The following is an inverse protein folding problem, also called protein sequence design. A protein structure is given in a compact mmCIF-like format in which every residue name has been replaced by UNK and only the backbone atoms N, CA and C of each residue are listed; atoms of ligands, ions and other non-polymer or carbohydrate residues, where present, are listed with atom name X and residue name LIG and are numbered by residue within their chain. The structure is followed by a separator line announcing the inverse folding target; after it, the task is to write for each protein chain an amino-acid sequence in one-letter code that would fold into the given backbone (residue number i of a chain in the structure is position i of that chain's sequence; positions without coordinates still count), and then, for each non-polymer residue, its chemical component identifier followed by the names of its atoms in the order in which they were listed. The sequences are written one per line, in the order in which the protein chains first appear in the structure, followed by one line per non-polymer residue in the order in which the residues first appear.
data_IF_330245632878
#
_entry.id   IF_330245632878
#
_cell.length_a   1.000
_cell.length_b   1.000
_cell.length_c   1.000
_cell.angle_alpha   90.00
_cell.angle_beta   90.00
_cell.angle_gamma   90.00
#
_symmetry.space_group_name_H-M   'P 1'
#
loop_
_entity.id
_entity.type
_entity.pdbx_description
1 polymer ?
#
# COMPACT_ATOMS: atom_id res chain seq x y z
N UNK A 1 -10.57 -2.23 -10.31
CA UNK A 1 -9.73 -2.74 -9.56
C UNK A 1 -10.16 -3.23 -8.23
N UNK A 2 -10.14 -4.44 -7.62
CA UNK A 2 -10.66 -4.65 -6.45
C UNK A 2 -9.39 -5.09 -5.98
N UNK A 3 -9.70 -4.37 -4.50
CA UNK A 3 -8.64 -4.69 -3.01
C UNK A 3 -9.19 -4.31 -1.69
N UNK A 4 -9.09 -4.72 -0.77
CA UNK A 4 -9.53 -4.91 0.80
C UNK A 4 -9.15 -2.85 1.21
N UNK A 5 -10.58 -2.81 1.59
CA UNK A 5 -11.11 -1.64 2.30
C UNK A 5 -9.73 -0.91 2.93
N UNK A 6 -9.04 -1.56 3.89
CA UNK A 6 -7.57 -0.54 4.69
C UNK A 6 -6.40 -0.85 3.13
N UNK A 7 -6.18 -1.69 2.35
CA UNK A 7 -5.02 -1.64 1.28
C UNK A 7 -5.47 0.09 0.42
N UNK A 8 -4.42 0.68 0.02
CA UNK A 8 -4.29 1.44 -1.04
C UNK A 8 -4.61 0.62 -2.53
N UNK A 9 -5.36 1.60 -3.10
CA UNK A 9 -5.45 1.13 -4.46
C UNK A 9 -4.16 1.38 -5.43
N UNK A 10 -2.90 0.63 -5.65
CA UNK A 10 -2.47 1.05 -6.27
C UNK A 10 -2.09 0.82 -8.12
N UNK A 11 -2.41 1.81 -8.93
CA UNK A 11 -2.38 1.57 -10.04
C UNK A 11 -2.12 1.20 -11.22
N UNK A 12 -0.67 0.61 -10.34
CA UNK A 12 0.14 -0.60 -11.18
C UNK A 12 -0.88 -1.92 -11.10
N UNK A 13 -1.67 -1.93 -9.90
CA UNK A 13 -2.41 -3.46 -9.51
C UNK A 13 -3.75 -3.32 -10.45
N UNK A 14 -3.70 -3.87 -11.41
CA UNK A 14 -5.53 -4.36 -11.41
C UNK A 14 -5.68 -5.20 -12.88
N UNK A 15 -6.51 -6.00 -13.22
CA UNK A 15 -6.75 -6.84 -14.03
C UNK A 15 -7.66 -5.88 -15.07
N UNK A 16 -6.86 -5.55 -16.47
CA UNK A 16 -7.46 -5.00 -17.81
C UNK A 16 -8.74 -5.88 -18.21
N UNK A 17 -9.57 -5.36 -18.63
CA UNK A 17 -10.56 -5.36 -19.00
C UNK A 17 -10.88 -4.76 -20.68
N UNK A 18 -10.49 -5.80 -21.83
CA UNK A 18 -10.63 -5.67 -23.07
C UNK A 18 -12.01 -5.20 -23.11
N UNK A 19 -11.73 -3.40 -24.35
CA UNK A 19 -12.74 -3.09 -24.77
C UNK A 19 -14.27 -4.24 -25.14
N UNK A 20 -15.08 -4.51 -24.80
CA UNK A 20 -15.94 -5.49 -25.48
C UNK A 20 -17.86 -4.63 -25.96
N UNK A 21 -17.84 -5.36 -27.06
CA UNK A 21 -19.40 -4.74 -27.79
C UNK A 21 -20.89 -5.30 -27.23
N UNK A 22 -20.33 -6.06 -25.97
CA UNK A 22 -21.86 -6.62 -25.05
C UNK A 22 -22.06 -5.46 -24.19
N UNK A 23 -23.30 -5.56 -23.79
CA UNK A 23 -23.99 -4.86 -23.06
C UNK A 23 -23.70 -5.23 -21.50
N UNK A 24 -23.51 -6.29 -21.45
CA UNK A 24 -23.24 -6.85 -20.30
C UNK A 24 -21.60 -7.28 -19.47
N UNK A 25 -20.83 -7.30 -18.36
CA UNK A 25 -19.76 -7.91 -17.83
C UNK A 25 -19.92 -8.19 -16.23
N UNK A 26 -19.53 -9.70 -16.34
CA UNK A 26 -19.94 -10.04 -15.25
C UNK A 26 -17.84 -10.70 -14.37
N UNK A 27 -18.08 -10.38 -13.12
CA UNK A 27 -17.34 -10.55 -12.37
C UNK A 27 -17.48 -11.72 -11.06
N UNK A 28 -16.45 -12.65 -11.02
CA UNK A 28 -16.84 -13.67 -9.67
C UNK A 28 -15.61 -13.39 -8.60
N UNK A 29 -15.75 -13.16 -7.44
CA UNK A 29 -15.14 -12.66 -6.63
C UNK A 29 -15.02 -12.99 -5.55
N UNK A 30 -13.75 -14.16 -4.65
CA UNK A 30 -13.90 -15.17 -4.26
C UNK A 30 -12.58 -14.21 -2.91
N UNK A 31 -12.78 -13.75 -1.75
CA UNK A 31 -12.26 -13.56 -1.15
C UNK A 31 -10.96 -15.03 -0.13
N UNK A 32 -9.59 -14.18 0.03
CA UNK A 32 -8.73 -15.25 0.65
C UNK A 32 -8.20 -14.23 1.82
N UNK A 33 -7.27 -14.97 2.75
CA UNK A 33 -7.12 -14.02 4.26
C UNK A 33 -6.14 -15.16 5.14
N UNK A 34 -5.41 -14.54 4.68
CA UNK A 34 -4.25 -14.96 5.67
C UNK A 34 -4.08 -14.90 7.02
N UNK A 35 -3.86 -15.13 7.97
CA UNK A 35 -3.82 -14.27 9.31
C UNK A 35 -3.09 -14.98 9.83
N UNK A 36 -1.88 -14.68 11.10
CA UNK A 36 -1.26 -15.11 12.06
C UNK A 36 -2.01 -15.51 13.21
N UNK A 37 -1.92 -16.34 13.86
CA UNK A 37 -2.61 -17.10 15.22
C UNK A 37 -2.42 -15.98 16.26
N UNK A 38 -3.19 -15.85 17.19
CA UNK A 38 -3.10 -14.75 18.02
C UNK A 38 -1.90 -15.12 19.24
N UNK A 39 -1.81 -16.31 19.62
CA UNK A 39 -0.73 -16.95 20.38
C UNK A 39 0.54 -16.69 20.13
N UNK A 40 0.97 -16.37 18.91
CA UNK A 40 2.24 -15.97 18.00
C UNK A 40 2.19 -14.39 18.91
N UNK A 41 1.74 -13.57 18.79
CA UNK A 41 1.83 -12.21 19.81
C UNK A 41 2.64 -12.31 20.91
N UNK A 42 2.76 -13.36 21.63
CA UNK A 42 3.81 -13.54 23.06
C UNK A 42 4.68 -13.95 22.68
N UNK A 43 5.55 -14.16 21.13
CA UNK A 43 6.78 -14.50 21.04
C UNK A 43 7.56 -12.51 20.42
N UNK A 44 8.65 -12.35 20.81
CA UNK A 44 9.38 -11.47 20.07
C UNK A 44 9.28 -11.26 18.75
N UNK A 45 9.35 -10.16 18.19
CA UNK A 45 9.25 -9.44 16.68
C UNK A 45 10.38 -10.36 15.95
N UNK A 46 11.21 -10.72 16.67
CA UNK A 46 12.61 -11.04 16.59
C UNK A 46 12.70 -12.75 16.17
N UNK A 47 11.61 -13.58 17.03
CA UNK A 47 11.48 -14.66 16.85
C UNK A 47 10.13 -15.04 16.01
N UNK A 48 9.33 -14.81 15.34
CA UNK A 48 8.18 -14.97 14.45
C UNK A 48 8.39 -14.49 13.21
N UNK A 49 9.18 -13.37 13.54
CA UNK A 49 9.85 -12.57 11.65
C UNK A 49 8.75 -11.68 11.21
N UNK A 50 7.65 -11.72 11.79
CA UNK A 50 6.62 -11.26 11.54
C UNK A 50 5.78 -9.52 12.08
N UNK A 51 4.78 -9.02 11.78
CA UNK A 51 4.57 -8.21 12.43
C UNK A 51 2.98 -7.97 12.04
N UNK A 52 2.29 -7.92 13.22
CA UNK A 52 0.57 -7.71 13.54
C UNK A 52 0.45 -5.88 12.94
N UNK A 53 -0.85 -6.39 12.54
CA UNK A 53 -1.29 -4.96 12.54
C UNK A 53 -1.21 -3.81 12.97
N UNK A 54 -0.94 -3.96 14.20
CA UNK A 54 -0.58 -2.95 15.50
C UNK A 54 1.01 -2.69 15.61
N UNK A 55 1.73 -3.42 15.19
CA UNK A 55 3.22 -3.44 15.80
C UNK A 55 3.86 -2.81 14.45
N UNK A 56 3.42 -2.60 13.51
CA UNK A 56 4.62 -1.80 12.61
C UNK A 56 3.95 -0.22 12.30
N UNK A 57 5.70 0.42 13.04
CA UNK A 57 5.40 1.87 12.95
C UNK A 57 5.74 2.69 11.13
N UNK A 58 4.49 3.34 10.67
CA UNK A 58 4.66 3.71 9.05
C UNK A 58 4.35 5.12 9.50
N UNK A 59 5.09 6.09 8.73
CA UNK A 59 4.69 7.72 9.07
C UNK A 59 3.38 7.75 7.98
N UNK A 60 2.72 7.16 6.88
CA UNK A 60 1.86 7.66 6.26
C UNK A 60 0.32 6.85 6.61
N UNK A 61 0.89 5.46 6.40
CA UNK A 61 -0.05 4.40 6.75
C UNK A 61 -0.61 4.35 8.76
N UNK A 62 -1.82 4.22 8.90
CA UNK A 62 -1.97 3.70 10.84
C UNK A 62 -1.82 2.33 10.63
N UNK A 63 -2.35 1.28 9.89
CA UNK A 63 -2.07 0.08 9.40
C UNK A 63 -1.01 -0.76 9.25
N UNK A 64 -0.17 -1.66 10.01
CA UNK A 64 0.80 -2.43 9.22
C UNK A 64 0.12 -3.20 8.40
N UNK A 65 0.13 -3.15 6.85
CA UNK A 65 0.47 -4.49 6.45
C UNK A 65 1.40 -4.67 5.66
N UNK A 66 1.85 -5.47 4.58
CA UNK A 66 3.27 -5.67 3.60
C UNK A 66 2.85 -4.78 2.55
N UNK A 67 1.86 -4.65 2.32
CA UNK A 67 1.35 -3.57 1.15
C UNK A 67 1.68 -2.82 1.42
N UNK A 68 1.31 -1.50 2.70
CA UNK A 68 1.35 -0.37 3.05
C UNK A 68 3.10 -0.11 3.21
N UNK A 69 3.64 -1.05 4.07
CA UNK A 69 5.35 -0.89 4.22
C UNK A 69 6.31 -1.05 3.16
N UNK A 70 5.49 -1.67 1.91
CA UNK A 70 6.13 -1.54 0.63
C UNK A 70 5.86 -0.44 0.03
N UNK A 71 4.84 0.67 0.33
CA UNK A 71 4.27 1.76 -0.45
C UNK A 71 5.20 2.88 0.24
N UNK A 72 5.60 2.71 1.78
CA UNK A 72 6.03 4.20 2.31
C UNK A 72 7.52 3.70 1.82
N UNK A 73 7.65 2.74 2.04
CA UNK A 73 9.78 2.39 1.54
C UNK A 73 9.61 3.06 0.22
N UNK A 74 8.63 2.40 -0.62
CA UNK A 74 8.99 3.48 -2.36
C UNK A 74 8.96 5.02 -2.18
N UNK A 75 7.74 5.48 -1.48
CA UNK A 75 7.98 6.91 -1.20
C UNK A 75 8.97 7.86 -0.62
N UNK A 76 9.44 7.19 0.64
CA UNK A 76 10.84 7.35 0.89
C UNK A 76 11.74 7.46 -0.01
N UNK A 77 12.08 6.22 -0.07
CA UNK A 77 12.94 6.32 -1.86
C UNK A 77 12.62 7.08 -2.89
N UNK A 78 11.77 7.56 -2.92
CA UNK A 78 11.61 8.66 -4.12
C UNK A 78 11.79 10.14 -3.57
N UNK A 79 11.34 10.60 -2.30
CA UNK A 79 11.74 11.74 -1.37
C UNK A 79 13.24 12.13 -1.45
N UNK A 80 14.18 10.89 -1.12
CA UNK A 80 15.10 10.73 -0.79
C UNK A 80 16.03 10.77 -1.93
N UNK A 81 15.76 10.09 -2.90
CA UNK A 81 16.63 10.08 -4.05
C UNK A 81 16.58 11.45 -5.32
N UNK A 82 14.93 11.47 -5.44
CA UNK A 82 14.44 12.58 -6.44
C UNK A 82 13.93 13.95 -5.87
N UNK A 83 14.29 14.26 -4.65
CA UNK A 83 13.73 15.30 -4.07
C UNK A 83 11.50 16.05 -3.72
N UNK A 84 10.63 15.00 -4.34
CA UNK A 84 9.89 15.66 -4.71
C UNK A 84 9.33 14.45 -4.38
N UNK A 85 7.75 14.40 -4.34
CA UNK A 85 6.43 13.27 -4.11
C UNK A 85 5.61 13.33 -5.13
N UNK A 86 5.33 11.92 -5.43
CA UNK A 86 3.82 11.58 -6.21
C UNK A 86 2.68 12.93 -5.28
N UNK A 87 1.33 12.95 -6.50
CA UNK A 87 0.51 13.76 -6.16
C UNK A 87 -0.06 13.28 -5.51
N UNK A 88 -0.07 11.95 -5.20
CA UNK A 88 -1.64 10.86 -4.44
C UNK A 88 -1.13 10.73 -3.22
N UNK A 89 -0.03 11.07 -3.37
CA UNK A 89 0.10 11.20 -1.49
C UNK A 89 0.29 12.26 -0.85
N UNK A 90 -0.05 12.65 0.19
CA UNK A 90 0.03 13.86 0.97
C UNK A 90 0.23 13.22 2.13
N UNK A 91 1.73 13.39 2.53
CA UNK A 91 2.33 13.26 4.06
C UNK A 91 1.65 13.95 4.64
N UNK A 92 1.21 13.72 5.54
CA UNK A 92 0.61 14.50 7.03
C UNK A 92 2.43 15.09 7.50
N UNK A 93 2.04 16.50 7.96
CA UNK A 93 2.95 17.07 8.75
C UNK A 93 4.65 16.61 8.76
N UNK A 94 5.24 16.03 7.73
CA UNK A 94 6.82 16.46 7.29
C UNK A 94 7.21 16.49 6.56
N UNK A 95 7.48 17.96 6.16
CA UNK A 95 8.02 18.91 5.19
C UNK A 95 7.18 19.28 4.37
N UNK A 96 6.76 20.63 4.87
CA UNK A 96 6.45 22.06 3.90
C UNK A 96 7.37 22.48 3.28
N UNK A 97 7.25 22.03 1.47
CA UNK A 97 8.14 22.20 0.83
C UNK A 97 8.63 21.52 -0.05
N UNK A 98 7.96 20.06 -0.36
CA UNK A 98 8.09 18.44 -1.19
C UNK A 98 7.58 19.14 -2.39
N UNK A 99 7.99 19.69 -3.44
CA UNK A 99 7.44 19.62 -4.84
C UNK A 99 7.03 18.42 -5.41
N UNK A 100 5.68 18.15 -6.09
CA UNK A 100 5.40 17.05 -6.83
C UNK A 100 6.00 16.86 -7.83
N UNK A 101 6.26 15.41 -7.93
CA UNK A 101 7.49 14.81 -8.94
C UNK A 101 6.53 15.36 -10.31
N UNK A 102 7.31 15.96 -11.54
CA UNK A 102 7.34 15.97 -12.46
C UNK A 102 7.06 14.98 -13.49
N UNK A 103 6.48 14.54 -14.44
CA UNK A 103 6.62 13.22 -15.00
C UNK A 103 7.84 14.13 -15.97
N UNK A 104 9.05 13.61 -15.88
CA UNK A 104 10.05 13.41 -17.12
C UNK A 104 9.55 12.92 -18.61
N UNK A 105 8.94 14.11 -19.24
CA UNK A 105 8.83 13.61 -20.90
C UNK A 105 9.69 13.67 -21.73
#
# INVERSE_FOLDING_TARGET
MLHHSLSFPESAKGQYVREWKEDAFTMMITPSVTRASIDLKSLDITERNCYFPDEGHLDIFHTYTQESCYIECRLKYIVNKCGCQPYFFRFGEVKYGLVCCRSSS
#
